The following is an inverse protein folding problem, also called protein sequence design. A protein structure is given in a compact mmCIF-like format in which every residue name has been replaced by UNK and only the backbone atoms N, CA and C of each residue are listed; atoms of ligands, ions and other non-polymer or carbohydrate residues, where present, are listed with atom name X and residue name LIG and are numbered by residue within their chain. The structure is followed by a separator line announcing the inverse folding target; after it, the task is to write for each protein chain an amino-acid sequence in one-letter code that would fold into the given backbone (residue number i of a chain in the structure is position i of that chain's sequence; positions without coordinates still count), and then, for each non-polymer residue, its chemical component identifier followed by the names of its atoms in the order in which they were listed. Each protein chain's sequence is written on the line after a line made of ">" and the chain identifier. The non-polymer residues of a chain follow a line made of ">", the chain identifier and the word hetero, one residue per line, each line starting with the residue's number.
data_IF_358246313263
#
_entry.id   IF_358246313263
#
_cell.length_a   1.000
_cell.length_b   1.000
_cell.length_c   1.000
_cell.angle_alpha   90.00
_cell.angle_beta   90.00
_cell.angle_gamma   90.00
#
_symmetry.space_group_name_H-M   'P 1'
#
loop_
_entity.id
_entity.type
_entity.pdbx_description
1 polymer ?
#
# COMPACT_ATOMS: atom_id res chain seq x y z
N UNK A 1 29.25 45.18 2.85
CA UNK A 1 27.93 44.00 2.74
C UNK A 1 28.69 42.73 2.33
N UNK A 2 28.06 41.95 3.42
CA UNK A 2 28.83 40.25 2.96
C UNK A 2 28.25 39.41 2.33
N UNK A 3 28.66 38.87 1.12
CA UNK A 3 27.81 38.38 -0.01
C UNK A 3 27.14 36.78 0.83
N UNK A 4 26.20 36.25 0.20
CA UNK A 4 25.79 34.67 0.45
C UNK A 4 26.45 33.54 0.86
N UNK A 5 26.16 32.97 1.74
CA UNK A 5 26.45 31.24 1.47
C UNK A 5 26.27 30.48 0.53
N UNK A 6 26.65 29.65 -0.27
CA UNK A 6 26.70 28.78 -0.87
C UNK A 6 26.07 27.50 -0.25
N UNK A 7 25.31 26.54 -0.28
CA UNK A 7 24.89 24.97 0.45
C UNK A 7 24.47 24.11 -0.55
N UNK A 8 25.11 22.94 -0.62
CA UNK A 8 25.32 22.51 -1.27
C UNK A 8 23.70 21.52 -1.20
N UNK A 9 22.49 20.97 -1.34
CA UNK A 9 21.30 20.30 -0.95
C UNK A 9 21.08 19.06 -1.65
N UNK A 10 20.52 18.16 -1.60
CA UNK A 10 20.26 16.71 -1.48
C UNK A 10 19.39 16.31 -1.37
N UNK A 11 18.44 14.98 -1.91
CA UNK A 11 17.58 13.94 -1.21
C UNK A 11 18.11 12.37 -1.88
N UNK A 12 17.48 11.76 -0.89
CA UNK A 12 17.33 10.46 -1.54
C UNK A 12 15.87 10.58 -2.26
N UNK A 13 16.14 9.23 -3.40
CA UNK A 13 14.88 9.12 -4.08
C UNK A 13 13.46 8.29 -3.81
N UNK A 14 12.24 8.85 -3.67
CA UNK A 14 11.41 7.94 -3.24
C UNK A 14 10.57 7.19 -3.92
N UNK A 15 10.60 6.95 -5.12
CA UNK A 15 10.19 5.87 -6.43
C UNK A 15 10.96 5.97 -7.18
N UNK A 16 10.95 4.86 -8.24
CA UNK A 16 11.70 4.18 -9.29
C UNK A 16 11.06 5.33 -10.60
N UNK A 17 12.69 5.85 -10.89
CA UNK A 17 12.65 7.29 -12.13
C UNK A 17 12.53 8.14 -11.47
N UNK A 18 12.29 8.46 -9.78
CA UNK A 18 12.76 9.54 -9.48
C UNK A 18 13.84 10.36 -9.64
N UNK A 19 15.15 9.46 -9.48
CA UNK A 19 16.45 9.78 -9.77
C UNK A 19 16.83 9.43 -11.18
N UNK A 20 15.85 10.06 -12.10
CA UNK A 20 16.34 10.08 -13.57
C UNK A 20 16.78 11.06 -13.64
N UNK A 21 16.91 12.28 -12.59
CA UNK A 21 17.60 13.18 -12.96
C UNK A 21 18.08 13.51 -11.56
N UNK A 22 19.44 14.35 -11.30
CA UNK A 22 19.50 14.84 -9.95
C UNK A 22 19.15 15.41 -9.03
N UNK A 23 18.95 15.15 -7.76
CA UNK A 23 18.43 16.07 -7.12
C UNK A 23 18.91 17.16 -6.24
N UNK A 24 20.32 16.80 -6.62
CA UNK A 24 21.39 18.48 -6.17
C UNK A 24 20.81 19.49 -6.58
N UNK A 25 21.31 20.39 -5.88
CA UNK A 25 21.45 21.63 -6.10
C UNK A 25 22.23 22.58 -5.09
N UNK A 26 22.39 23.68 -5.40
CA UNK A 26 22.73 24.98 -4.69
C UNK A 26 22.03 25.97 -4.23
N UNK A 27 21.88 26.26 -3.04
CA UNK A 27 21.02 26.80 -2.19
C UNK A 27 21.67 28.37 -2.02
N UNK A 28 21.71 29.94 -1.98
CA UNK A 28 22.22 30.70 -1.45
C UNK A 28 21.56 31.69 -0.27
N UNK A 29 22.47 30.71 0.79
CA UNK A 29 21.09 31.61 1.80
C UNK A 29 22.54 32.69 3.07
N UNK A 30 21.56 33.69 3.56
CA UNK A 30 22.25 34.76 3.99
C UNK A 30 23.00 34.49 5.79
N UNK A 31 24.12 34.80 5.58
CA UNK A 31 24.27 34.94 6.68
C UNK A 31 23.98 35.36 8.13
N UNK A 32 24.06 33.99 9.18
CA UNK A 32 22.88 35.25 10.27
C UNK A 32 21.57 34.13 10.39
N UNK A 33 21.29 33.69 9.30
CA UNK A 33 19.79 32.55 9.20
C UNK A 33 20.27 31.49 9.98
N UNK A 34 19.38 31.38 11.03
CA UNK A 34 18.91 30.14 11.57
C UNK A 34 18.80 28.43 11.15
N UNK A 35 19.04 27.62 11.79
CA UNK A 35 19.44 26.10 11.60
C UNK A 35 18.33 26.07 11.07
N UNK A 36 17.01 26.38 11.53
CA UNK A 36 15.50 25.21 11.34
C UNK A 36 15.51 26.51 9.80
N UNK A 37 15.46 27.74 9.57
CA UNK A 37 15.11 28.39 8.75
C UNK A 37 15.82 27.63 7.15
N UNK A 38 17.21 27.46 7.31
CA UNK A 38 18.01 26.67 6.63
C UNK A 38 17.39 25.53 6.00
N UNK A 39 17.11 24.64 6.96
CA UNK A 39 16.65 23.59 6.72
C UNK A 39 15.59 23.41 5.43
N UNK A 40 14.38 24.24 6.49
CA UNK A 40 13.39 24.67 5.49
C UNK A 40 13.41 24.83 4.12
N UNK A 41 14.80 26.18 3.96
CA UNK A 41 14.69 26.63 2.30
C UNK A 41 15.26 25.09 2.28
N UNK A 42 15.85 24.47 2.42
CA UNK A 42 16.39 23.40 1.82
C UNK A 42 15.75 22.05 1.57
N UNK A 43 14.50 22.29 1.79
CA UNK A 43 13.43 21.01 1.89
C UNK A 43 13.14 20.46 0.77
N UNK A 44 12.72 19.28 0.52
CA UNK A 44 12.63 18.76 -0.69
C UNK A 44 11.61 19.27 -1.65
N UNK A 45 11.09 19.11 -2.24
CA UNK A 45 10.13 19.78 -3.55
C UNK A 45 8.95 18.30 -3.36
N UNK A 46 9.00 17.93 -2.79
CA UNK A 46 7.66 16.73 -2.96
C UNK A 46 6.96 17.05 -1.29
N UNK A 47 6.01 17.33 -1.57
CA UNK A 47 4.67 18.15 -0.84
C UNK A 47 3.74 16.76 -0.47
N UNK A 48 4.46 15.83 -0.21
CA UNK A 48 3.23 14.57 0.57
C UNK A 48 2.73 14.26 2.42
N UNK A 49 1.73 14.34 2.48
CA UNK A 49 1.14 14.05 3.36
C UNK A 49 1.63 12.69 4.04
N UNK A 50 2.41 12.89 5.73
CA UNK A 50 2.55 11.85 5.91
C UNK A 50 3.51 10.90 6.04
N UNK A 51 4.64 11.78 5.00
CA UNK A 51 6.01 11.40 4.71
C UNK A 51 6.92 12.22 5.54
N UNK A 52 7.79 11.27 6.04
CA UNK A 52 9.16 11.92 7.17
C UNK A 52 10.79 11.77 6.11
N UNK A 53 11.48 12.85 6.82
CA UNK A 53 12.19 12.73 6.31
C UNK A 53 13.56 13.44 7.02
N UNK A 54 14.54 12.87 7.48
CA UNK A 54 15.67 12.81 8.65
C UNK A 54 16.51 14.09 7.42
N UNK A 55 16.64 15.20 8.16
CA UNK A 55 17.62 16.16 7.47
C UNK A 55 19.26 16.26 8.18
N UNK A 56 20.28 15.86 7.05
CA UNK A 56 21.53 15.57 7.76
C UNK A 56 22.70 16.77 7.21
N UNK A 57 23.03 17.59 8.14
CA UNK A 57 23.74 18.46 7.73
C UNK A 57 25.27 18.18 8.10
N UNK A 58 26.22 18.05 7.22
CA UNK A 58 27.42 17.76 6.81
C UNK A 58 27.96 16.27 7.81
N UNK A 59 26.43 15.50 7.31
CA UNK A 59 26.36 14.25 7.58
C UNK A 59 26.04 13.77 8.95
N UNK A 60 25.85 14.74 9.93
CA UNK A 60 24.96 15.00 11.30
C UNK A 60 23.00 15.02 11.29
N UNK A 61 22.40 14.26 11.69
CA UNK A 61 21.28 14.33 12.00
C UNK A 61 20.94 15.38 12.55
N UNK A 62 19.95 16.56 12.09
CA UNK A 62 19.78 17.75 12.93
C UNK A 62 18.04 18.04 12.62
N UNK A 63 17.11 17.96 12.24
CA UNK A 63 16.02 17.51 12.20
C UNK A 63 15.23 16.53 11.66
N UNK A 64 14.21 16.72 11.82
CA UNK A 64 13.14 15.99 10.67
C UNK A 64 12.06 16.48 10.27
N UNK A 65 11.53 16.22 9.07
CA UNK A 65 10.82 17.34 8.01
C UNK A 65 10.05 16.81 7.96
N UNK A 66 8.72 17.68 7.53
CA UNK A 66 7.93 16.79 6.66
C UNK A 66 6.60 17.77 6.50
N UNK A 67 6.05 17.43 5.10
CA UNK A 67 5.06 18.88 5.01
C UNK A 67 3.60 18.93 6.54
N UNK A 68 4.02 18.27 6.91
CA UNK A 68 3.10 18.37 8.07
C UNK A 68 3.48 19.41 9.07
N UNK A 69 4.46 18.86 9.25
CA UNK A 69 5.27 19.82 10.65
C UNK A 69 6.29 20.82 10.90
N UNK A 70 6.53 20.81 9.48
CA UNK A 70 7.83 21.75 9.16
C UNK A 70 9.12 20.79 9.42
N UNK A 71 10.17 22.10 9.44
CA UNK A 71 11.52 21.06 10.04
C UNK A 71 11.26 21.24 11.66
N UNK A 72 11.48 20.36 12.23
CA UNK A 72 11.92 19.66 13.85
C UNK A 72 13.00 19.12 14.20
N UNK A 73 13.92 20.45 14.64
CA UNK A 73 15.10 20.32 15.04
C UNK A 73 15.56 19.15 16.25
N UNK A 74 16.37 18.31 16.16
CA UNK A 74 16.98 17.46 17.05
C UNK A 74 18.33 17.98 17.54
N UNK A 75 18.79 19.45 17.46
CA UNK A 75 19.44 20.07 17.81
C UNK A 75 19.65 21.62 18.25
N UNK A 76 20.09 21.80 18.97
CA UNK A 76 20.18 23.24 19.44
C UNK A 76 19.97 23.81 17.88
N UNK A 77 19.03 25.30 18.19
CA UNK A 77 18.76 26.45 16.92
C UNK A 77 19.85 27.29 17.04
N UNK A 78 20.62 26.70 16.17
CA UNK A 78 22.06 27.99 15.84
C UNK A 78 21.87 29.00 14.76
N UNK A 79 22.69 30.09 15.03
CA UNK A 79 22.95 31.15 13.74
C UNK A 79 23.77 30.36 12.79
N UNK A 80 23.71 30.30 11.49
CA UNK A 80 24.67 29.98 10.31
C UNK A 80 25.49 31.06 10.26
N UNK A 81 27.02 30.82 10.43
CA UNK A 81 27.51 32.01 10.28
C UNK A 81 28.57 31.49 9.23
N UNK A 82 29.49 32.27 8.44
CA UNK A 82 30.64 32.38 7.65
C UNK A 82 31.52 31.13 8.11
N UNK A 83 32.00 31.29 9.29
CA UNK A 83 32.89 30.07 10.30
C UNK A 83 32.38 28.83 10.31
N UNK A 84 31.25 28.85 10.90
CA UNK A 84 30.26 27.30 10.63
C UNK A 84 29.11 27.32 9.98
N UNK A 85 29.10 27.48 8.55
CA UNK A 85 28.53 27.43 7.29
C UNK A 85 28.99 25.88 6.66
N UNK A 86 27.54 24.91 7.28
CA UNK A 86 27.60 23.66 6.40
C UNK A 86 27.85 23.81 4.96
N UNK A 87 28.60 23.25 4.90
CA UNK A 87 28.73 22.48 2.91
C UNK A 87 27.43 21.58 2.73
N UNK A 88 27.08 21.03 3.14
CA UNK A 88 25.52 20.10 2.77
C UNK A 88 24.74 20.19 3.50
N UNK A 89 23.65 19.93 3.16
CA UNK A 89 22.43 19.55 3.47
C UNK A 89 22.22 18.00 2.60
N UNK A 90 21.03 16.79 3.39
CA UNK A 90 20.90 15.98 2.61
C UNK A 90 19.26 15.48 3.58
N UNK A 91 18.61 15.31 2.73
CA UNK A 91 17.49 14.68 3.14
C UNK A 91 17.46 13.48 2.85
N UNK A 92 17.55 12.27 3.86
CA UNK A 92 17.32 10.90 4.16
C UNK A 92 15.82 10.94 3.95
N UNK A 93 15.19 9.70 2.77
CA UNK A 93 13.67 9.45 3.00
C UNK A 93 13.84 8.42 3.94
N UNK A 94 12.41 8.49 4.86
CA UNK A 94 12.07 7.75 6.13
C UNK A 94 10.68 7.21 5.52
N UNK A 95 10.30 6.87 4.55
CA UNK A 95 9.26 6.23 4.30
C UNK A 95 7.68 6.90 4.83
N UNK A 96 6.83 6.21 5.20
CA UNK A 96 5.66 6.74 5.58
C UNK A 96 5.53 6.50 7.85
N UNK A 97 6.93 6.57 7.67
CA UNK A 97 6.85 6.78 9.45
C UNK A 97 6.26 8.05 9.89
N UNK A 98 5.40 7.86 11.13
CA UNK A 98 5.21 9.32 11.58
C UNK A 98 6.17 9.82 12.04
N UNK A 99 6.19 11.66 11.25
CA UNK A 99 7.22 12.43 11.77
C UNK A 99 7.25 12.64 13.12
N UNK A 100 6.44 12.86 14.02
CA UNK A 100 6.06 12.99 15.39
C UNK A 100 7.08 12.18 16.02
N UNK A 101 6.45 10.86 15.73
CA UNK A 101 7.33 10.12 16.18
C UNK A 101 8.61 9.65 16.28
N UNK A 102 9.15 9.94 14.90
CA UNK A 102 10.52 9.96 14.25
C UNK A 102 11.09 11.06 14.59
N UNK A 103 10.74 12.03 15.14
CA UNK A 103 11.48 13.07 16.06
C UNK A 103 11.39 12.75 17.22
N UNK A 104 10.39 12.36 17.81
CA UNK A 104 10.47 11.96 19.35
C UNK A 104 11.89 11.05 19.64
N UNK A 105 11.55 9.48 18.73
CA UNK A 105 12.54 8.96 18.84
C UNK A 105 14.40 9.06 18.94
N UNK A 106 14.26 9.65 17.77
CA UNK A 106 15.55 10.25 17.10
C UNK A 106 15.87 11.43 18.79
N UNK A 107 15.39 12.32 19.00
CA UNK A 107 15.46 13.44 20.18
C UNK A 107 15.81 12.70 21.26
N UNK A 108 15.08 11.49 22.21
CA UNK A 108 15.74 10.35 22.36
C UNK A 108 17.13 9.87 22.63
N UNK A 109 17.92 10.05 21.14
CA UNK A 109 18.72 9.48 21.13
C UNK A 109 19.11 8.02 20.63
N UNK A 110 17.76 7.69 19.54
CA UNK A 110 17.96 6.62 18.71
C UNK A 110 18.86 7.44 17.48
N UNK A 111 19.97 5.66 16.86
CA UNK A 111 20.48 5.91 15.96
C UNK A 111 19.45 6.43 14.54
N UNK A 112 20.17 7.28 13.77
CA UNK A 112 19.36 7.32 11.99
C UNK A 112 19.68 6.14 11.43
N UNK A 113 19.11 5.01 11.50
CA UNK A 113 19.21 4.08 10.97
C UNK A 113 17.56 3.54 10.24
N UNK A 114 17.25 4.04 9.19
CA UNK A 114 16.12 3.73 8.24
C UNK A 114 15.41 2.46 8.80
N UNK A 115 15.94 0.94 8.50
CA UNK A 115 15.58 -0.04 8.29
C UNK A 115 15.51 -0.74 9.83
N UNK A 116 15.92 -0.14 11.04
CA UNK A 116 15.53 -0.41 12.17
C UNK A 116 14.42 0.58 12.80
N UNK A 117 14.57 1.81 12.47
CA UNK A 117 13.08 2.52 12.66
C UNK A 117 11.92 2.21 12.25
N UNK A 118 12.39 1.40 10.97
CA UNK A 118 10.79 1.29 10.15
C UNK A 118 10.15 -0.01 11.02
N UNK A 119 11.07 -1.26 10.87
CA UNK A 119 11.00 -2.46 11.99
C UNK A 119 10.46 -2.27 13.46
N UNK A 120 10.69 -0.83 14.17
CA UNK A 120 10.31 -0.48 15.44
C UNK A 120 9.23 -0.09 15.49
N UNK A 121 8.92 0.33 14.14
CA UNK A 121 7.51 1.37 13.86
C UNK A 121 6.06 0.63 13.32
N UNK A 122 7.09 -0.43 12.50
CA UNK A 122 5.86 -1.17 11.90
C UNK A 122 4.38 -1.65 12.65
N UNK A 123 5.05 -2.43 13.84
CA UNK A 123 3.90 -2.53 14.73
C UNK A 123 2.48 -1.39 15.25
N UNK A 124 3.12 -0.50 15.51
CA UNK A 124 2.27 1.10 15.84
C UNK A 124 1.56 1.55 14.60
N UNK A 125 1.90 1.21 13.46
CA UNK A 125 1.76 1.56 12.16
C UNK A 125 0.32 0.77 11.86
N UNK A 126 0.74 -0.30 11.86
CA UNK A 126 0.01 -1.62 12.07
C UNK A 126 -1.46 -1.57 12.96
N UNK A 127 -1.44 -1.14 13.81
CA UNK A 127 -2.49 -0.81 15.24
C UNK A 127 -3.23 0.18 14.53
N UNK A 128 -2.56 1.29 14.28
CA UNK A 128 -3.06 2.65 13.66
C UNK A 128 -3.61 2.32 12.28
N UNK A 129 -3.36 1.59 11.70
CA UNK A 129 -4.28 1.33 10.52
C UNK A 129 -5.33 0.97 10.78
N UNK A 130 -5.76 -0.34 11.70
CA UNK A 130 -6.48 -1.24 12.11
C UNK A 130 -7.71 -0.46 12.73
N UNK A 131 -7.28 0.78 13.52
CA UNK A 131 -7.99 1.63 14.31
C UNK A 131 -8.76 2.28 13.33
N UNK A 132 -8.20 2.94 12.08
CA UNK A 132 -8.39 3.75 11.22
C UNK A 132 -9.50 2.92 10.45
N UNK A 133 -9.35 1.66 9.83
CA UNK A 133 -10.23 0.80 8.98
C UNK A 133 -11.38 0.42 9.87
N UNK A 134 -11.61 0.06 10.98
CA UNK A 134 -12.65 0.01 12.17
C UNK A 134 -13.56 1.26 12.36
N UNK A 135 -12.54 2.74 12.45
CA UNK A 135 -13.59 3.74 12.69
C UNK A 135 -14.01 4.07 11.15
N UNK A 136 -13.54 3.88 9.84
CA UNK A 136 -14.20 4.10 8.41
C UNK A 136 -15.35 2.61 8.32
N UNK A 137 -15.50 1.42 9.09
CA UNK A 137 -16.49 0.42 9.16
C UNK A 137 -17.75 1.56 9.79
N UNK A 138 -17.44 2.06 11.10
CA UNK A 138 -18.58 2.10 11.60
C UNK A 138 -19.26 3.61 10.82
N UNK A 139 -18.34 4.92 10.50
CA UNK A 139 -18.66 6.01 10.33
C UNK A 139 -19.15 6.39 8.70
N UNK A 140 -18.41 5.77 7.66
CA UNK A 140 -18.42 5.49 6.24
C UNK A 140 -19.57 4.47 5.70
N UNK A 141 -20.72 4.97 4.97
CA UNK A 141 -21.86 3.80 4.79
C UNK A 141 -21.32 2.90 3.36
N UNK A 142 -20.76 3.49 2.70
CA UNK A 142 -20.53 3.15 1.32
C UNK A 142 -19.56 1.57 1.94
N UNK A 143 -19.62 0.34 0.88
CA UNK A 143 -19.00 -0.69 1.22
C UNK A 143 -18.39 -0.75 0.45
N UNK A 144 -17.06 -1.35 -0.10
CA UNK A 144 -16.41 -1.99 -1.09
C UNK A 144 -17.22 -2.95 -1.87
N UNK A 145 -17.90 -3.78 -1.42
CA UNK A 145 -18.52 -5.19 -2.25
C UNK A 145 -20.53 -4.51 -1.95
N UNK A 146 -20.85 -5.32 -2.81
CA UNK A 146 -22.34 -5.11 -2.28
C UNK A 146 -22.99 -5.75 -1.39
N UNK A 147 -24.23 -5.97 -0.75
CA UNK A 147 -24.93 -6.82 0.21
C UNK A 147 -24.77 -7.93 -0.40
N UNK A 148 -25.54 -8.51 -1.70
CA UNK A 148 -25.71 -9.73 -2.63
C UNK A 148 -24.02 -10.49 -2.77
N UNK A 149 -22.96 -9.89 -3.12
CA UNK A 149 -21.55 -10.69 -2.83
C UNK A 149 -21.27 -10.87 -1.25
N UNK A 150 -21.61 -9.87 -0.40
CA UNK A 150 -21.47 -10.42 1.32
C UNK A 150 -22.56 -11.51 1.45
N UNK A 151 -23.33 -11.21 1.11
CA UNK A 151 -24.41 -12.47 1.68
C UNK A 151 -24.17 -13.91 1.40
N UNK A 152 -23.80 -13.80 -0.14
CA UNK A 152 -23.40 -14.84 -0.77
C UNK A 152 -22.39 -15.68 -0.32
N UNK A 153 -21.28 -15.02 0.37
CA UNK A 153 -19.91 -15.95 0.94
C UNK A 153 -20.25 -15.82 2.34
N UNK A 154 -21.31 -15.36 3.11
CA UNK A 154 -21.61 -15.64 4.38
C UNK A 154 -22.27 -17.24 4.29
N UNK A 155 -23.72 -17.16 2.98
CA UNK A 155 -24.18 -18.15 2.60
C UNK A 155 -23.52 -19.82 2.39
N UNK A 156 -21.87 -19.13 2.00
CA UNK A 156 -21.30 -20.77 2.08
C UNK A 156 -20.24 -20.68 3.24
N UNK A 157 -20.49 -20.19 4.50
CA UNK A 157 -19.87 -19.69 5.80
C UNK A 157 -18.66 -19.49 5.97
N UNK A 158 -18.71 -18.28 5.34
CA UNK A 158 -17.52 -16.94 5.51
C UNK A 158 -18.19 -16.13 7.04
N UNK A 159 -16.83 -15.53 7.80
CA UNK A 159 -17.17 -15.27 8.95
C UNK A 159 -16.74 -13.69 8.68
N UNK A 160 -17.47 -12.86 8.30
CA UNK A 160 -17.32 -11.57 7.74
C UNK A 160 -16.42 -10.64 8.87
N UNK A 161 -14.94 -10.28 8.76
CA UNK A 161 -14.66 -9.83 10.69
C UNK A 161 -14.22 -8.08 10.20
N UNK A 162 -14.19 -7.46 9.05
CA UNK A 162 -14.61 -6.05 8.64
C UNK A 162 -14.68 -5.80 7.33
N UNK A 163 -15.15 -5.25 7.26
CA UNK A 163 -15.59 -4.59 5.77
C UNK A 163 -16.30 -2.91 5.89
N UNK A 164 -15.28 -2.69 5.05
CA UNK A 164 -15.92 -0.97 4.78
C UNK A 164 -15.88 -0.46 3.29
N UNK A 165 -15.38 0.53 3.10
CA UNK A 165 -15.30 1.61 1.86
C UNK A 165 -14.51 1.17 0.62
N UNK A 166 -13.37 0.45 1.28
CA UNK A 166 -11.39 0.18 0.73
C UNK A 166 -11.57 -1.47 1.10
N UNK A 167 -12.01 -1.90 1.66
CA UNK A 167 -11.43 -3.27 2.72
C UNK A 167 -12.69 -4.08 3.14
N UNK A 168 -12.54 -5.76 2.98
CA UNK A 168 -12.97 -6.73 3.25
C UNK A 168 -11.75 -7.61 3.71
N UNK A 169 -12.30 -8.14 5.14
CA UNK A 169 -11.48 -9.36 5.46
C UNK A 169 -12.36 -9.68 6.55
N UNK A 170 -12.23 -11.80 6.01
CA UNK A 170 -13.19 -12.76 6.14
C UNK A 170 -12.42 -13.90 6.48
N UNK A 171 -12.91 -15.10 6.99
CA UNK A 171 -12.46 -16.52 7.06
C UNK A 171 -12.93 -17.32 6.87
N UNK A 172 -12.74 -18.58 5.74
CA UNK A 172 -13.45 -19.56 5.40
C UNK A 172 -12.66 -20.92 5.53
N UNK A 173 -13.27 -21.97 6.35
CA UNK A 173 -12.53 -23.04 6.04
C UNK A 173 -11.36 -22.79 6.88
N UNK A 174 -10.70 -21.71 7.83
CA UNK A 174 -9.31 -21.63 8.56
C UNK A 174 -8.81 -20.86 7.59
N UNK A 175 -8.98 -20.39 6.45
CA UNK A 175 -8.10 -19.77 5.12
C UNK A 175 -8.63 -18.23 5.79
N UNK A 176 -8.03 -17.33 5.90
CA UNK A 176 -7.75 -15.61 5.99
C UNK A 176 -8.33 -15.54 4.44
N UNK A 177 -9.09 -14.60 3.81
CA UNK A 177 -9.14 -13.84 2.71
C UNK A 177 -9.20 -12.36 3.27
N UNK A 178 -8.70 -11.54 2.26
CA UNK A 178 -9.01 -9.77 1.93
C UNK A 178 -9.35 -9.33 0.38
N UNK A 179 -9.84 -8.01 0.28
CA UNK A 179 -10.09 -7.98 -0.96
C UNK A 179 -10.13 -6.09 0.05
N UNK A 180 -8.90 -5.23 -1.02
CA UNK A 180 -8.47 -3.81 -0.80
C UNK A 180 -8.30 -3.10 -2.05
N UNK A 181 -9.11 -1.72 -1.82
CA UNK A 181 -8.92 -0.51 -3.26
C UNK A 181 -7.47 0.15 -3.10
N UNK A 182 -6.70 -0.61 -3.79
CA UNK A 182 -5.37 0.26 -4.36
C UNK A 182 -5.59 1.49 -5.51
N UNK A 183 -5.88 2.01 -5.54
CA UNK A 183 -5.74 2.87 -6.65
C UNK A 183 -7.42 2.64 -6.96
N UNK A 184 -7.28 2.54 -8.59
CA UNK A 184 -8.41 2.05 -9.29
C UNK A 184 -8.57 0.71 -9.34
N UNK A 185 -7.40 -0.18 -8.77
CA UNK A 185 -8.06 -1.69 -9.11
C UNK A 185 -8.43 -2.47 -7.12
N UNK A 186 -9.14 -3.02 -7.83
CA UNK A 186 -9.02 -4.48 -6.29
C UNK A 186 -8.43 -5.52 -6.23
N UNK A 187 -7.79 -5.28 -4.85
CA UNK A 187 -6.57 -6.39 -5.12
C UNK A 187 -7.38 -7.66 -4.01
N UNK A 188 -7.23 -8.58 -4.43
CA UNK A 188 -7.56 -9.60 -3.36
C UNK A 188 -6.82 -10.65 -3.74
N UNK A 189 -6.71 -11.29 -2.12
CA UNK A 189 -5.77 -12.19 -1.32
C UNK A 189 -6.42 -13.24 -0.80
N UNK A 190 -5.60 -14.65 -0.87
CA UNK A 190 -6.14 -15.66 0.68
C UNK A 190 -4.28 -15.43 0.88
N UNK A 191 -4.55 -15.90 2.40
CA UNK A 191 -3.01 -15.87 2.86
C UNK A 191 -2.24 -14.77 3.33
N UNK A 192 -2.30 -13.65 2.48
CA UNK A 192 -1.46 -12.67 3.17
C UNK A 192 -0.87 -12.03 2.10
N UNK A 193 -1.03 -12.48 0.74
CA UNK A 193 -0.66 -11.63 -0.65
C UNK A 193 -2.01 -11.59 -1.49
N UNK A 194 -1.64 -10.89 -2.50
CA UNK A 194 -3.08 -10.98 -3.48
C UNK A 194 -2.42 -11.81 -4.71
N UNK A 195 -4.07 -12.35 -4.72
CA UNK A 195 -3.51 -14.00 -5.54
C UNK A 195 -4.46 -13.09 -7.21
N UNK A 196 -5.10 -11.78 -6.82
CA UNK A 196 -5.34 -11.02 -8.19
C UNK A 196 -5.41 -9.32 -8.21
N UNK A 197 -5.65 -8.67 -8.92
CA UNK A 197 -5.81 -7.83 -8.86
C UNK A 197 -6.95 -7.43 -10.01
N UNK A 198 -7.93 -6.99 -10.18
CA UNK A 198 -8.75 -6.64 -10.64
C UNK A 198 -9.63 -5.52 -10.89
N UNK A 199 -9.63 -4.98 -12.39
CA UNK A 199 -10.74 -3.71 -12.40
C UNK A 199 -11.63 -3.83 -13.68
N UNK A 200 -12.93 -3.58 -13.49
CA UNK A 200 -13.84 -3.44 -12.31
C UNK A 200 -14.10 -3.81 -11.43
N UNK A 201 -14.56 -3.01 -9.89
CA UNK A 201 -15.11 -3.53 -8.81
C UNK A 201 -15.58 -4.86 -8.85
N UNK A 202 -16.94 -4.43 -10.04
CA UNK A 202 -18.02 -5.55 -10.34
C UNK A 202 -17.38 -7.35 -10.56
N UNK A 203 -16.67 -7.06 -11.47
CA UNK A 203 -16.04 -8.01 -11.70
C UNK A 203 -15.32 -8.73 -11.07
N UNK A 204 -14.66 -7.92 -9.65
CA UNK A 204 -13.94 -8.21 -8.66
C UNK A 204 -14.41 -8.89 -7.41
N UNK A 205 -16.09 -8.97 -7.73
CA UNK A 205 -17.08 -9.09 -6.76
C UNK A 205 -17.27 -11.09 -7.37
N UNK A 206 -17.42 -11.03 -8.42
CA UNK A 206 -17.65 -11.91 -9.28
C UNK A 206 -16.62 -13.18 -9.39
N UNK A 207 -15.18 -12.60 -9.77
CA UNK A 207 -14.13 -13.24 -8.98
C UNK A 207 -13.98 -13.88 -7.89
N UNK A 208 -13.99 -13.05 -6.56
CA UNK A 208 -14.66 -13.78 -5.24
C UNK A 208 -15.11 -14.36 -5.32
N UNK A 209 -16.47 -14.65 -5.88
CA UNK A 209 -17.12 -15.36 -5.69
C UNK A 209 -16.81 -16.77 -6.25
N UNK A 210 -16.38 -16.71 -7.42
CA UNK A 210 -15.45 -17.87 -7.72
C UNK A 210 -14.69 -18.11 -6.90
N UNK A 211 -13.67 -17.43 -6.67
CA UNK A 211 -12.81 -17.75 -5.96
C UNK A 211 -12.53 -18.78 -4.38
N UNK A 212 -13.74 -18.31 -3.98
CA UNK A 212 -14.07 -18.69 -2.67
C UNK A 212 -15.16 -19.55 -2.45
N UNK A 213 -15.93 -20.02 -3.54
CA UNK A 213 -17.02 -21.01 -3.77
C UNK A 213 -16.26 -22.18 -4.07
N UNK A 214 -15.27 -21.87 -4.87
CA UNK A 214 -13.80 -23.20 -5.34
C UNK A 214 -13.58 -23.71 -3.89
N UNK A 215 -13.14 -23.11 -2.73
CA UNK A 215 -12.60 -23.58 -1.31
C UNK A 215 -13.64 -23.86 -0.65
N UNK A 216 -14.75 -23.68 -1.18
CA UNK A 216 -16.22 -24.07 -0.11
C UNK A 216 -16.55 -25.22 -0.74
N UNK A 217 -16.34 -25.44 -2.02
CA UNK A 217 -16.52 -27.03 -2.89
C UNK A 217 -15.48 -28.07 -2.04
N UNK A 218 -14.25 -27.42 -2.44
CA UNK A 218 -12.94 -28.49 -1.72
C UNK A 218 -13.45 -28.56 -0.39
N UNK A 219 -13.73 -27.94 0.52
CA UNK A 219 -14.42 -28.29 1.61
C UNK A 219 -15.16 -29.42 2.32
N UNK A 220 -16.46 -29.24 1.23
CA UNK A 220 -16.99 -30.01 1.11
C UNK A 220 -17.11 -31.59 0.33
N UNK A 221 -15.79 -32.06 -0.14
CA UNK A 221 -14.87 -33.22 -0.44
C UNK A 221 -15.34 -32.99 -2.28
N UNK A 222 -16.00 -31.93 -3.33
CA UNK A 222 -16.04 -31.88 -4.37
C UNK A 222 -14.91 -31.68 -5.27
N UNK A 223 -15.01 -31.92 -6.40
CA UNK A 223 -14.21 -30.87 -7.45
C UNK A 223 -14.14 -29.75 -6.85
N UNK A 224 -13.01 -29.24 -6.91
CA UNK A 224 -12.50 -27.58 -6.79
C UNK A 224 -13.36 -26.18 -7.47
N UNK A 225 -13.30 -27.05 -9.03
CA UNK A 225 -14.00 -26.17 -10.06
C UNK A 225 -15.65 -26.75 -10.30
N UNK A 226 -16.89 -26.78 -10.58
CA UNK A 226 -17.37 -27.19 -11.28
C UNK A 226 -17.36 -27.47 -12.69
N UNK A 227 -17.94 -28.07 -12.93
CA UNK A 227 -17.97 -28.48 -14.83
C UNK A 227 -18.84 -27.62 -15.16
N UNK A 228 -18.65 -26.30 -16.53
CA UNK A 228 -19.25 -25.33 -16.84
C UNK A 228 -18.83 -25.09 -17.78
N UNK A 229 -19.61 -23.96 -19.18
CA UNK A 229 -19.31 -24.10 -20.50
C UNK A 229 -18.12 -22.66 -20.34
N UNK A 230 -16.53 -22.78 -20.72
CA UNK A 230 -16.20 -21.90 -20.89
C UNK A 230 -16.56 -20.63 -21.84
N UNK A 231 -17.36 -19.64 -21.32
CA UNK A 231 -17.59 -18.16 -22.78
C UNK A 231 -16.21 -17.85 -22.90
N UNK A 232 -16.50 -17.16 -24.36
CA UNK A 232 -15.21 -16.11 -24.72
C UNK A 232 -14.57 -15.40 -23.59
N UNK A 233 -13.35 -15.67 -23.50
CA UNK A 233 -12.62 -15.23 -22.48
C UNK A 233 -11.56 -14.15 -23.48
N UNK A 234 -11.28 -12.67 -22.62
CA UNK A 234 -10.35 -12.18 -23.21
C UNK A 234 -9.23 -12.70 -23.08
N UNK A 235 -8.62 -12.45 -24.24
CA UNK A 235 -7.17 -12.88 -24.34
C UNK A 235 -6.19 -12.49 -22.91
N UNK A 236 -5.32 -13.44 -22.31
CA UNK A 236 -4.04 -13.71 -20.89
C UNK A 236 -3.13 -13.83 -21.30
N UNK A 237 -2.67 -12.11 -21.36
CA UNK A 237 -0.86 -12.39 -21.43
C UNK A 237 0.16 -12.65 -20.57
N UNK A 238 0.58 -13.74 -20.93
CA UNK A 238 2.08 -13.57 -19.26
C UNK A 238 2.51 -13.06 -18.90
N UNK A 239 2.70 -12.17 -18.17
CA UNK A 239 3.61 -11.97 -17.02
C UNK A 239 4.85 -11.57 -16.38
N UNK A 240 5.72 -11.09 -16.08
CA UNK A 240 6.98 -11.64 -15.10
C UNK A 240 6.42 -12.36 -14.01
N UNK A 241 7.22 -13.04 -13.51
CA UNK A 241 6.49 -13.98 -12.26
C UNK A 241 6.32 -13.30 -11.09
N UNK A 242 6.00 -13.16 -10.37
CA UNK A 242 6.06 -12.66 -8.74
C UNK A 242 4.89 -13.41 -7.43
N UNK A 243 5.32 -13.69 -6.58
CA UNK A 243 6.78 -14.16 -6.07
C UNK A 243 7.14 -15.24 -7.20
N UNK A 244 8.94 -15.38 -7.26
CA UNK A 244 9.49 -16.20 -7.86
C UNK A 244 8.81 -17.69 -8.20
N UNK A 245 8.73 -18.02 -9.44
CA UNK A 245 7.80 -19.44 -9.25
C UNK A 245 6.37 -19.04 -9.69
N UNK A 246 6.14 -18.38 -9.50
CA UNK A 246 4.64 -18.16 -9.88
C UNK A 246 4.03 -17.25 -10.99
N UNK A 247 3.79 -18.16 -12.23
CA UNK A 247 2.88 -17.08 -13.35
C UNK A 247 2.14 -16.50 -13.12
N UNK A 248 2.26 -15.67 -13.90
CA UNK A 248 1.34 -14.57 -13.86
C UNK A 248 0.36 -14.04 -15.42
N UNK A 249 -0.21 -13.63 -15.33
CA UNK A 249 -1.35 -13.35 -16.19
C UNK A 249 -2.02 -12.27 -16.13
N UNK A 250 -2.38 -11.70 -17.19
CA UNK A 250 -3.09 -10.19 -17.38
C UNK A 250 -3.81 -10.05 -18.53
N UNK A 251 -4.78 -9.13 -18.83
CA UNK A 251 -6.01 -8.71 -19.70
C UNK A 251 -5.12 -7.62 -19.88
N UNK A 252 -5.81 -6.57 -20.88
CA UNK A 252 -5.73 -5.66 -21.91
C UNK A 252 -6.85 -5.11 -22.32
N UNK A 253 -7.02 -3.89 -21.82
CA UNK A 253 -8.54 -3.07 -22.26
C UNK A 253 -9.32 -2.59 -21.09
N UNK A 254 -10.90 -2.91 -21.10
CA UNK A 254 -11.42 -2.23 -20.41
C UNK A 254 -11.91 -3.40 -18.88
N UNK A 255 -11.69 -4.26 -19.13
CA UNK A 255 -11.35 -5.72 -17.98
C UNK A 255 -9.88 -5.59 -18.03
N UNK A 256 -9.32 -5.01 -17.04
CA UNK A 256 -7.95 -5.38 -16.69
C UNK A 256 -8.04 -6.11 -15.45
N UNK A 257 -7.20 -7.13 -15.67
CA UNK A 257 -7.20 -8.70 -14.48
C UNK A 257 -5.56 -8.31 -14.22
N UNK A 258 -4.83 -8.45 -13.43
CA UNK A 258 -3.43 -9.46 -13.15
C UNK A 258 -3.73 -10.52 -12.52
N UNK A 259 -3.69 -12.11 -12.31
CA UNK A 259 -3.91 -12.98 -11.89
C UNK A 259 -2.42 -14.06 -11.58
N UNK A 260 -2.61 -14.53 -10.48
CA UNK A 260 -1.04 -15.09 -10.03
C UNK A 260 -1.60 -16.93 -9.85
N UNK A 261 -1.21 -17.59 -10.52
CA UNK A 261 -1.13 -18.81 -10.49
C UNK A 261 -2.61 -19.41 -11.47
N UNK A 262 -2.77 -20.50 -11.38
CA UNK A 262 -3.86 -21.22 -12.32
C UNK A 262 -4.95 -21.36 -11.49
N UNK A 263 -5.27 -21.42 -10.17
CA UNK A 263 -6.11 -21.14 -9.37
C UNK A 263 -7.23 -20.02 -9.40
N UNK A 264 -6.12 -18.75 -9.60
CA UNK A 264 -6.52 -17.30 -10.41
C UNK A 264 -7.25 -17.40 -11.50
N UNK A 265 -6.77 -17.72 -12.51
CA UNK A 265 -7.09 -18.17 -13.95
C UNK A 265 -8.56 -19.02 -13.86
N UNK A 266 -8.59 -19.97 -13.09
CA UNK A 266 -10.09 -20.79 -13.25
C UNK A 266 -11.07 -20.19 -12.66
N UNK A 267 -10.61 -19.20 -11.84
CA UNK A 267 -11.91 -18.21 -10.99
C UNK A 267 -12.17 -17.45 -12.03
N UNK A 268 -11.28 -16.87 -12.88
CA UNK A 268 -11.41 -16.09 -13.86
C UNK A 268 -12.27 -16.35 -14.81
N UNK A 269 -11.67 -17.72 -15.28
CA UNK A 269 -12.72 -18.63 -15.91
C UNK A 269 -14.38 -18.69 -16.05
N UNK A 270 -14.44 -19.17 -14.72
CA UNK A 270 -15.88 -19.23 -14.08
C UNK A 270 -16.52 -17.72 -13.93
N UNK A 271 -15.86 -17.25 -13.30
CA UNK A 271 -16.43 -15.90 -13.25
C UNK A 271 -16.41 -14.94 -14.64
N UNK A 272 -15.99 -14.98 -15.94
CA UNK A 272 -15.89 -14.05 -16.84
C UNK A 272 -17.70 -14.26 -17.13
N UNK A 273 -18.08 -13.00 -17.76
CA UNK A 273 -19.26 -13.23 -18.37
C UNK A 273 -20.82 -13.88 -17.41
N UNK A 274 -20.68 -13.91 -16.36
CA UNK A 274 -21.35 -14.43 -15.49
C UNK A 274 -21.51 -13.61 -14.16
N UNK A 275 -23.11 -13.41 -13.76
CA UNK A 275 -23.56 -13.02 -12.36
C UNK A 275 -22.82 -13.57 -11.02
N UNK A 276 -23.11 -12.82 -10.15
CA UNK A 276 -23.45 -13.82 -8.30
C UNK A 276 -24.03 -15.06 -8.52
N UNK A 277 -25.28 -14.75 -8.85
CA UNK A 277 -26.39 -15.53 -8.92
C UNK A 277 -25.93 -16.67 -9.78
N UNK A 278 -25.78 -16.22 -10.90
CA UNK A 278 -25.19 -18.06 -11.74
C UNK A 278 -24.08 -18.72 -11.03
N UNK A 279 -22.76 -17.75 -10.81
CA UNK A 279 -22.05 -18.55 -10.35
C UNK A 279 -22.02 -19.81 -9.10
N UNK A 280 -22.96 -18.90 -8.10
CA UNK A 280 -23.32 -19.81 -7.16
C UNK A 280 -24.13 -20.75 -7.16
N UNK A 281 -24.87 -21.12 -8.43
CA UNK A 281 -26.07 -21.98 -8.89
C UNK A 281 -24.55 -23.03 -9.46
N UNK A 282 -23.80 -22.37 -9.99
CA UNK A 282 -22.67 -23.43 -10.35
C UNK A 282 -22.19 -24.20 -9.40
N UNK A 283 -21.70 -23.10 -8.38
CA UNK A 283 -20.72 -23.79 -7.38
C UNK A 283 -21.09 -24.83 -6.78
N UNK A 284 -22.83 -24.42 -6.56
CA UNK A 284 -23.44 -25.46 -5.65
C UNK A 284 -24.05 -26.77 -6.03
N UNK A 285 -23.78 -26.97 -7.44
CA UNK A 285 -24.34 -27.69 -8.74
C UNK A 285 -23.65 -29.08 -8.13
N UNK A 286 -24.33 -30.10 -7.93
CA UNK A 286 -23.57 -31.62 -7.65
C UNK A 286 -23.01 -31.16 -5.89
N UNK A 287 -22.75 -30.37 -5.56
CA UNK A 287 -23.21 -30.63 -3.98
C UNK A 287 -23.92 -31.73 -3.12
N UNK A 288 -24.08 -32.23 -2.97
CA UNK A 288 -25.01 -32.78 -1.43
C UNK A 288 -25.41 -31.78 -0.74
N UNK A 289 -26.77 -32.00 -0.46
CA UNK A 289 -27.42 -31.08 0.35
C UNK A 289 -26.96 -31.36 2.14
N UNK A 290 -26.52 -30.24 2.51
CA UNK A 290 -26.02 -30.56 4.04
C UNK A 290 -26.63 -30.86 4.82
#
# INVERSE_FOLDING_TARGET
>A
MFGPLEIETDRDSVAMGDDAVSHARQISVRPGIHLAELVEQASPEIREHGWSWVARVDGEAVAVWSIDHGARLLRPDRRITRRRAPKRVHFDYYVQIDPEWLHQRLSEGAAPNRLALEAEFAPIAQERWEIEQRRREREIHERLFSAECVDLLRGWGAVVNLHNDRLIRFELGGARWSASRADTMVLLGRGGGPNASIRPASFAECWLAAAVGADYRVARGAARMPEFDRLSLPELEPMASWPPGTKRWATIGALTVQLSGEDAVSAFELAHGRSLTEIADLIESGLSPA
#
